data_IF_452753575754
#
_entry.id   IF_452753575754
#
_cell.length_a   1.000
_cell.length_b   1.000
_cell.length_c   1.000
_cell.angle_alpha   90.00
_cell.angle_beta   90.00
_cell.angle_gamma   90.00
#
_symmetry.space_group_name_H-M   'P 1'
#
loop_
_entity.id
_entity.type
_entity.pdbx_description
1 polymer ?
#
# COMPACT_ATOMS: atom_id res chain seq x y z
N UNK A 1 36.73 1.68 60.74
CA UNK A 1 36.19 3.34 59.55
C UNK A 1 36.15 2.80 57.85
N UNK A 2 35.44 2.19 57.64
CA UNK A 2 35.34 1.23 56.16
C UNK A 2 34.57 0.96 54.85
N UNK A 3 33.21 1.68 55.25
CA UNK A 3 32.28 0.76 55.02
C UNK A 3 30.89 2.11 54.24
N UNK A 4 31.87 3.23 54.52
CA UNK A 4 31.53 4.82 54.16
C UNK A 4 31.20 5.34 52.99
N UNK A 5 32.40 4.31 51.77
CA UNK A 5 32.48 5.20 50.61
C UNK A 5 31.69 4.06 49.03
N UNK A 6 31.49 3.12 49.59
CA UNK A 6 31.17 1.86 48.19
C UNK A 6 29.83 1.81 48.05
N UNK A 7 28.76 2.70 49.08
CA UNK A 7 27.44 3.06 48.68
C UNK A 7 27.06 4.45 48.45
N UNK A 8 27.68 5.55 48.36
CA UNK A 8 28.11 6.42 47.55
C UNK A 8 28.17 6.43 46.05
N UNK A 9 29.25 5.63 45.19
CA UNK A 9 28.95 5.39 44.02
C UNK A 9 27.76 4.79 43.50
N UNK A 10 27.02 3.67 44.28
CA UNK A 10 25.93 3.16 43.60
C UNK A 10 24.47 3.78 43.52
N UNK A 11 24.80 4.76 44.73
CA UNK A 11 23.36 5.63 44.79
C UNK A 11 23.66 7.12 43.77
N UNK A 12 25.28 7.36 43.49
CA UNK A 12 25.10 8.45 42.30
C UNK A 12 24.57 7.22 41.16
N UNK A 13 24.87 6.40 40.77
CA UNK A 13 24.81 6.04 39.39
C UNK A 13 23.52 5.33 39.25
N UNK A 14 22.99 5.14 40.48
CA UNK A 14 21.39 5.00 40.30
C UNK A 14 20.28 5.98 40.18
N UNK A 15 20.85 6.84 40.86
CA UNK A 15 20.22 8.57 40.44
C UNK A 15 20.44 9.30 39.27
N UNK A 16 21.42 9.25 38.51
CA UNK A 16 21.88 9.42 37.14
C UNK A 16 21.40 8.56 35.93
N UNK A 17 20.88 7.29 36.61
CA UNK A 17 20.92 6.15 35.84
C UNK A 17 19.01 6.96 35.64
N UNK A 18 18.80 7.04 36.65
CA UNK A 18 16.79 7.67 36.68
C UNK A 18 16.66 8.69 36.15
N UNK A 19 17.33 10.04 36.60
CA UNK A 19 17.19 10.74 35.71
C UNK A 19 17.31 11.13 34.38
N UNK A 20 18.33 10.21 33.91
CA UNK A 20 18.30 10.03 32.41
C UNK A 20 17.12 9.05 31.91
N UNK A 21 16.58 7.82 32.51
CA UNK A 21 15.36 7.54 32.09
C UNK A 21 14.19 8.26 32.03
N UNK A 22 13.94 9.21 33.53
CA UNK A 22 12.93 10.68 33.62
C UNK A 22 13.41 11.66 32.54
N UNK A 23 14.33 12.09 31.74
CA UNK A 23 14.62 12.92 30.52
C UNK A 23 14.50 12.23 29.02
N UNK A 24 14.73 10.68 28.91
CA UNK A 24 14.31 9.93 27.91
C UNK A 24 12.63 9.93 27.71
N UNK A 25 11.83 9.34 28.87
CA UNK A 25 10.40 9.62 29.43
C UNK A 25 9.96 10.67 29.10
N UNK A 26 10.65 11.62 29.64
CA UNK A 26 9.98 13.18 29.21
C UNK A 26 10.19 13.71 27.67
N UNK A 27 11.32 13.07 27.13
CA UNK A 27 11.08 13.25 25.72
C UNK A 27 10.75 12.93 24.58
N UNK A 28 10.27 11.43 25.32
CA UNK A 28 9.35 10.76 24.38
C UNK A 28 8.46 11.00 24.69
N UNK A 29 7.53 11.85 25.71
CA UNK A 29 6.14 12.30 26.12
C UNK A 29 6.41 13.71 25.37
N UNK A 30 7.14 14.19 25.64
CA UNK A 30 7.41 15.97 24.86
C UNK A 30 7.01 15.32 23.30
N UNK A 31 7.48 14.33 22.72
CA UNK A 31 7.59 14.25 21.35
C UNK A 31 5.99 13.54 20.56
N UNK A 32 5.90 12.70 21.71
CA UNK A 32 4.77 12.64 21.71
C UNK A 32 3.23 13.30 21.43
N UNK A 33 3.15 13.91 22.56
CA UNK A 33 2.48 15.24 22.85
C UNK A 33 2.55 16.35 21.60
N UNK A 34 3.42 16.39 20.79
CA UNK A 34 3.51 17.59 19.94
C UNK A 34 3.08 17.17 18.59
N UNK A 35 2.83 15.84 18.26
CA UNK A 35 2.26 15.27 17.14
C UNK A 35 0.90 15.38 17.57
N UNK A 36 0.29 16.72 16.79
CA UNK A 36 -0.85 17.15 17.14
C UNK A 36 -1.79 15.98 15.65
N UNK A 37 -2.50 15.35 16.05
CA UNK A 37 -3.37 14.80 15.51
C UNK A 37 -4.41 15.76 14.53
N UNK A 38 -3.57 16.03 13.32
CA UNK A 38 -5.01 16.87 12.04
C UNK A 38 -5.95 15.79 11.78
N UNK A 39 -6.95 15.55 12.93
CA UNK A 39 -7.92 14.54 12.03
C UNK A 39 -8.91 15.85 12.17
N UNK A 40 -9.85 15.78 11.23
CA UNK A 40 -10.85 16.83 10.48
C UNK A 40 -11.89 17.03 11.50
N UNK A 41 -12.25 18.08 12.69
CA UNK A 41 -12.99 17.91 13.23
C UNK A 41 -13.75 19.36 12.85
N UNK A 42 -14.27 19.57 11.83
CA UNK A 42 -15.29 21.07 11.55
C UNK A 42 -16.35 21.01 10.86
N UNK A 43 -17.48 20.21 11.75
CA UNK A 43 -18.72 20.14 10.99
C UNK A 43 -19.55 20.15 12.07
N UNK A 44 -19.78 21.04 12.83
CA UNK A 44 -21.39 22.11 12.90
C UNK A 44 -21.45 22.87 13.95
N UNK A 45 -21.85 24.09 13.49
CA UNK A 45 -23.25 24.61 14.24
C UNK A 45 -23.01 26.22 13.87
N UNK A 46 -23.86 26.40 12.67
CA UNK A 46 -24.84 27.61 12.44
C UNK A 46 -26.30 27.27 12.04
N UNK A 47 -27.21 26.46 13.20
CA UNK A 47 -28.38 26.62 12.85
C UNK A 47 -29.05 27.95 12.56
N UNK A 48 -29.64 27.63 11.21
CA UNK A 48 -30.84 28.56 11.05
C UNK A 48 -31.74 27.73 9.66
N UNK A 49 -32.77 27.51 9.94
CA UNK A 49 -34.36 27.65 8.91
C UNK A 49 -34.33 26.27 8.35
N UNK A 50 -35.82 25.75 8.38
CA UNK A 50 -36.40 25.58 7.89
C UNK A 50 -36.82 24.62 6.70
N UNK A 51 -37.52 23.59 6.72
CA UNK A 51 -38.83 23.32 6.53
C UNK A 51 -38.76 21.35 6.80
N UNK A 52 -39.97 20.91 7.65
CA UNK A 52 -40.83 20.06 7.32
C UNK A 52 -40.75 18.49 6.87
N UNK A 53 -40.59 17.32 8.13
CA UNK A 53 -41.88 16.81 8.01
C UNK A 53 -41.68 15.38 6.63
N UNK A 54 -41.51 14.49 7.18
CA UNK A 54 -41.98 13.38 7.51
C UNK A 54 -41.42 12.31 7.44
N UNK A 55 -41.41 11.40 8.27
CA UNK A 55 -41.75 9.99 9.06
C UNK A 55 -41.07 9.12 7.60
N UNK A 56 -39.63 7.85 7.98
CA UNK A 56 -40.13 6.56 8.27
C UNK A 56 -38.72 5.90 8.65
N UNK A 57 -39.02 4.82 9.59
CA UNK A 57 -38.15 4.12 9.74
C UNK A 57 -37.52 3.36 8.85
N UNK A 58 -35.97 3.41 8.96
CA UNK A 58 -35.67 2.07 8.08
C UNK A 58 -34.11 1.14 9.04
N UNK A 59 -34.48 0.89 9.82
CA UNK A 59 -33.51 0.31 10.42
C UNK A 59 -32.20 -0.97 9.24
N UNK A 60 -31.97 0.08 8.46
CA UNK A 60 -30.57 -0.83 7.35
C UNK A 60 -29.41 -0.91 7.83
N UNK A 61 -29.38 -1.50 8.92
CA UNK A 61 -27.65 -1.98 9.34
C UNK A 61 -26.89 -1.66 8.04
N UNK A 62 -26.34 -1.01 7.72
CA UNK A 62 -25.11 -0.53 6.94
C UNK A 62 -24.12 -1.89 7.58
N UNK A 63 -24.07 -2.78 7.16
CA UNK A 63 -22.99 -3.99 7.49
C UNK A 63 -21.72 -3.21 6.53
N UNK A 64 -20.80 -3.01 6.38
CA UNK A 64 -19.29 -2.34 5.90
C UNK A 64 -19.18 -3.99 5.44
N UNK A 65 -19.43 -3.67 3.96
CA UNK A 65 -19.44 -5.03 3.21
C UNK A 65 -17.53 -4.88 2.92
N UNK A 66 -16.94 -6.37 3.58
CA UNK A 66 -15.78 -6.16 3.88
C UNK A 66 -14.83 -6.12 2.10
N UNK A 67 -15.45 -6.07 1.59
CA UNK A 67 -15.28 -5.04 -0.21
C UNK A 67 -14.16 -4.09 0.35
N UNK A 68 -15.32 -3.16 0.97
CA UNK A 68 -14.70 -1.93 1.43
C UNK A 68 -13.42 -1.78 2.18
N UNK A 69 -13.36 -2.51 3.35
CA UNK A 69 -12.32 -2.51 3.86
C UNK A 69 -10.85 -2.77 3.21
N UNK A 70 -10.82 -3.55 2.33
CA UNK A 70 -9.66 -4.10 1.18
C UNK A 70 -9.35 -2.78 0.07
N UNK A 71 -10.13 -1.65 0.29
CA UNK A 71 -9.82 -0.50 -0.88
C UNK A 71 -8.84 0.33 -0.23
N UNK A 72 -8.79 0.47 1.20
CA UNK A 72 -8.64 1.89 2.12
C UNK A 72 -6.87 1.08 2.22
N UNK A 73 -5.96 0.35 1.68
CA UNK A 73 -4.60 -0.15 2.08
C UNK A 73 -3.51 0.77 1.26
N UNK A 74 -4.14 0.86 -0.10
CA UNK A 74 -3.29 2.17 -0.85
C UNK A 74 -3.28 2.64 -1.32
N UNK A 75 -2.00 3.81 -1.27
CA UNK A 75 -1.97 5.45 -1.48
C UNK A 75 -1.96 5.89 -2.63
N UNK A 76 -1.13 4.93 -3.87
CA UNK A 76 -1.18 5.37 -5.13
C UNK A 76 -2.38 5.54 -5.97
N UNK A 77 -2.37 5.52 -7.35
CA UNK A 77 -3.32 5.85 -8.05
C UNK A 77 -3.82 4.78 -8.76
N UNK A 78 -5.10 4.45 -8.68
CA UNK A 78 -6.14 3.26 -8.90
C UNK A 78 -6.34 3.85 -10.21
N UNK A 79 -5.73 2.93 -11.61
CA UNK A 79 -5.99 3.12 -12.87
C UNK A 79 -7.18 2.04 -13.69
N UNK A 80 -7.38 0.95 -12.46
CA UNK A 80 -8.26 0.03 -12.61
C UNK A 80 -8.85 -0.80 -12.15
N UNK A 81 -10.10 -1.72 -12.17
CA UNK A 81 -10.38 -2.60 -11.08
C UNK A 81 -11.30 -2.78 -9.99
N UNK A 82 -11.96 -3.49 -9.58
CA UNK A 82 -12.96 -3.10 -8.47
C UNK A 82 -13.02 -3.71 -7.58
N UNK A 83 -12.93 -5.45 -8.01
CA UNK A 83 -12.23 -6.17 -7.03
C UNK A 83 -10.62 -6.77 -6.15
N UNK A 84 -9.97 -6.58 -7.76
CA UNK A 84 -8.60 -6.59 -7.71
C UNK A 84 -7.84 -4.95 -8.33
N UNK A 85 -7.49 -4.44 -7.56
CA UNK A 85 -7.02 -3.27 -7.91
C UNK A 85 -5.59 -2.63 -8.73
N UNK A 86 -5.43 -2.64 -10.00
CA UNK A 86 -4.38 -1.90 -10.87
C UNK A 86 -4.41 -0.72 -10.33
N UNK A 87 -2.91 -0.30 -9.78
CA UNK A 87 -1.94 1.15 -9.57
C UNK A 87 -0.79 1.59 -10.23
N UNK A 88 -0.75 2.76 -10.40
CA UNK A 88 0.65 2.78 -10.42
C UNK A 88 1.35 2.53 -9.30
N UNK A 89 2.52 2.38 -9.39
CA UNK A 89 3.70 1.82 -8.91
C UNK A 89 4.12 2.50 -7.82
N UNK A 90 3.77 1.99 -6.49
CA UNK A 90 4.16 3.14 -5.33
C UNK A 90 5.42 2.40 -4.68
N UNK A 91 6.65 2.24 -4.03
CA UNK A 91 6.93 1.39 -3.53
C UNK A 91 6.39 1.05 -1.67
N UNK A 92 5.79 2.16 -1.39
CA UNK A 92 4.93 2.17 -0.42
C UNK A 92 3.66 0.79 -0.69
N UNK A 93 2.97 1.18 -1.64
CA UNK A 93 1.86 -0.29 -1.70
C UNK A 93 2.59 -1.49 -2.45
N UNK A 94 3.54 -1.11 -3.39
CA UNK A 94 4.03 -2.68 -3.77
C UNK A 94 4.89 -3.45 -2.20
N UNK A 95 5.10 -2.53 -1.26
CA UNK A 95 5.80 -3.35 0.25
C UNK A 95 4.36 -3.59 0.81
N UNK A 96 3.59 -2.80 0.82
CA UNK A 96 2.19 -3.26 1.60
C UNK A 96 1.51 -4.11 0.62
N UNK A 97 1.73 -4.62 -0.65
CA UNK A 97 1.41 -5.80 -1.21
C UNK A 97 1.91 -7.32 -0.98
N UNK A 98 3.11 -7.29 -0.62
CA UNK A 98 3.97 -8.11 -0.23
C UNK A 98 4.16 -8.49 1.23
N UNK A 99 3.39 -7.82 2.41
CA UNK A 99 2.55 -8.40 3.52
C UNK A 99 1.18 -8.96 2.96
N UNK A 100 1.01 -9.20 1.99
CA UNK A 100 -0.22 -10.27 1.99
C UNK A 100 -0.11 -10.84 0.80
N UNK A 101 -1.06 -12.30 1.29
CA UNK A 101 -1.23 -13.52 0.45
C UNK A 101 -1.58 -13.33 -0.55
N UNK A 102 -2.10 -12.08 -1.50
CA UNK A 102 -2.30 -11.06 -2.80
C UNK A 102 -1.37 -12.10 -3.67
N UNK A 103 -1.88 -12.34 -5.34
CA UNK A 103 -1.26 -12.44 -6.14
C UNK A 103 -0.55 -11.20 -6.58
N UNK A 104 1.14 -11.23 -6.86
CA UNK A 104 1.13 -8.83 -7.35
C UNK A 104 1.54 -9.47 -8.70
N UNK A 105 1.15 -8.43 -9.57
CA UNK A 105 0.96 -8.49 -10.77
C UNK A 105 1.88 -7.24 -11.51
N UNK A 106 3.00 -7.34 -11.58
CA UNK A 106 3.76 -6.23 -12.05
C UNK A 106 3.47 -5.98 -13.42
N UNK A 107 3.47 -4.89 -14.26
CA UNK A 107 3.67 -4.58 -15.77
C UNK A 107 4.69 -3.28 -15.46
N UNK A 108 5.67 -3.63 -16.70
CA UNK A 108 7.06 -2.96 -16.94
C UNK A 108 6.38 -2.34 -18.08
N UNK A 109 5.95 -0.92 -18.14
CA UNK A 109 6.15 -0.35 -19.30
C UNK A 109 7.01 0.94 -19.48
N UNK A 110 6.75 1.96 -20.70
CA UNK A 110 7.39 3.10 -21.10
C UNK A 110 6.69 3.87 -21.57
N UNK A 111 6.53 5.46 -21.60
CA UNK A 111 5.76 6.32 -22.32
C UNK A 111 6.02 6.03 -24.06
N UNK A 112 7.06 5.98 -24.20
CA UNK A 112 8.18 5.88 -25.49
C UNK A 112 7.58 4.44 -26.29
N UNK A 113 7.22 3.28 -25.36
CA UNK A 113 6.42 2.01 -25.79
C UNK A 113 5.23 2.06 -26.78
N UNK A 114 5.30 2.06 -28.08
CA UNK A 114 3.74 1.77 -28.74
C UNK A 114 3.08 0.48 -28.23
N UNK A 115 3.88 -0.74 -28.10
CA UNK A 115 3.44 -1.71 -27.80
C UNK A 115 2.15 -1.88 -26.25
N UNK A 116 3.10 -0.91 -25.16
CA UNK A 116 2.58 -0.51 -24.08
C UNK A 116 1.94 0.33 -23.84
N UNK A 117 1.57 0.94 -24.54
CA UNK A 117 0.26 1.80 -24.88
C UNK A 117 -0.73 1.19 -25.76
N UNK A 118 -0.73 -0.12 -26.96
CA UNK A 118 -1.52 -0.85 -26.56
C UNK A 118 -1.84 -1.53 -26.04
N UNK A 119 -1.83 -2.43 -25.04
CA UNK A 119 -1.56 -3.49 -24.37
C UNK A 119 -2.55 -3.07 -22.81
N UNK A 120 -1.60 -1.44 -22.01
CA UNK A 120 -2.23 -1.17 -21.33
C UNK A 120 -3.79 -1.01 -20.79
N UNK A 121 -4.39 -0.76 -21.78
CA UNK A 121 -6.19 -0.71 -21.80
C UNK A 121 -6.82 -2.25 -21.94
N UNK A 122 -5.73 -2.98 -22.23
CA UNK A 122 -6.22 -4.47 -22.26
C UNK A 122 -5.87 -4.67 -20.96
N UNK A 123 -4.80 -4.72 -19.80
CA UNK A 123 -4.82 -4.99 -19.24
C UNK A 123 -5.97 -4.18 -17.80
N UNK A 124 -6.23 -2.69 -17.91
CA UNK A 124 -6.99 -2.69 -17.16
C UNK A 124 -8.45 -3.09 -17.49
N UNK A 125 -8.84 -3.47 -18.56
CA UNK A 125 -10.19 -4.04 -18.97
C UNK A 125 -10.29 -5.51 -18.11
N UNK A 126 -8.60 -6.39 -18.02
CA UNK A 126 -8.69 -7.43 -17.35
C UNK A 126 -9.30 -7.28 -15.98
N UNK A 127 -8.49 -6.25 -15.64
CA UNK A 127 -8.30 -6.31 -13.86
C UNK A 127 -9.87 -5.50 -13.49
N UNK A 128 -10.42 -4.76 -14.53
CA UNK A 128 -12.26 -4.48 -14.08
C UNK A 128 -13.25 -5.44 -14.21
N UNK A 129 -12.36 -6.71 -15.07
CA UNK A 129 -12.89 -8.21 -15.40
C UNK A 129 -13.05 -9.37 -13.85
N UNK A 130 -11.88 -8.91 -13.20
CA UNK A 130 -11.75 -10.09 -12.08
C UNK A 130 -12.33 -9.76 -11.08
N UNK A 131 -13.34 -10.80 -10.86
CA UNK A 131 -14.31 -10.96 -9.48
C UNK A 131 -12.85 -11.32 -8.61
N UNK A 132 -12.27 -11.31 -8.25
CA UNK A 132 -11.33 -11.75 -6.85
C UNK A 132 -10.38 -10.58 -6.20
N UNK A 133 -10.29 -10.47 -5.21
CA UNK A 133 -9.95 -9.58 -4.55
C UNK A 133 -8.15 -9.77 -3.61
N UNK A 134 -7.82 -11.34 -4.66
CA UNK A 134 -6.43 -12.00 -4.19
C UNK A 134 -5.49 -11.68 -5.13
N UNK A 135 -5.84 -10.53 -6.14
CA UNK A 135 -4.74 -9.64 -7.15
C UNK A 135 -4.57 -8.57 -6.97
N UNK A 136 -3.16 -8.29 -6.73
CA UNK A 136 -3.39 -6.67 -7.00
C UNK A 136 -2.03 -6.32 -8.04
N UNK A 137 -2.37 -4.85 -8.53
CA UNK A 137 -1.63 -5.49 -10.12
C UNK A 137 -0.86 -3.93 -9.74
N UNK A 138 0.12 -3.95 -10.35
CA UNK A 138 1.41 -2.67 -10.51
C UNK A 138 1.56 -2.37 -12.13
N UNK A 139 1.35 -0.88 -12.29
CA UNK A 139 1.78 -1.07 -13.37
C UNK A 139 3.18 -0.17 -13.29
N UNK A 140 4.45 0.02 -13.59
CA UNK A 140 6.08 -0.07 -13.46
C UNK A 140 6.61 0.87 -14.38
N UNK A 141 6.88 2.03 -13.81
CA UNK A 141 7.62 2.45 -15.39
C UNK A 141 8.80 1.90 -15.31
N UNK A 142 9.30 1.89 -16.64
CA UNK A 142 10.68 1.54 -17.76
C UNK A 142 11.70 2.42 -18.23
N UNK A 143 13.01 2.47 -17.65
CA UNK A 143 13.79 3.30 -18.84
C UNK A 143 13.10 4.59 -19.24
N UNK A 144 12.47 5.22 -18.62
CA UNK A 144 12.09 6.69 -19.12
C UNK A 144 12.28 7.90 -18.20
N UNK A 145 12.15 8.64 -18.42
CA UNK A 145 12.99 10.29 -18.15
C UNK A 145 12.05 10.35 -16.74
N UNK A 146 11.03 9.72 -15.91
CA UNK A 146 9.96 9.85 -14.64
C UNK A 146 10.86 8.02 -14.01
N UNK A 147 11.21 7.19 -14.55
CA UNK A 147 11.47 6.04 -14.31
C UNK A 147 12.75 6.60 -12.71
N UNK A 148 12.27 6.34 -11.89
CA UNK A 148 12.77 6.28 -10.25
C UNK A 148 13.78 4.98 -10.52
N UNK A 149 14.30 4.94 -8.74
CA UNK A 149 15.40 4.27 -8.42
C UNK A 149 15.06 3.06 -8.07
N UNK A 150 13.37 3.33 -7.30
CA UNK A 150 12.93 2.08 -7.16
C UNK A 150 12.40 0.68 -7.89
N UNK A 151 12.04 2.06 -9.11
CA UNK A 151 11.43 1.02 -10.58
C UNK A 151 12.72 0.15 -10.95
N UNK A 152 13.59 1.10 -11.40
CA UNK A 152 15.06 0.94 -11.90
C UNK A 152 15.42 -0.88 -11.11
N UNK A 153 15.47 -0.48 -9.39
CA UNK A 153 15.69 -1.78 -8.73
C UNK A 153 14.99 -2.75 -8.43
N UNK A 154 13.97 -2.31 -9.05
CA UNK A 154 12.57 -3.50 -8.99
C UNK A 154 12.77 -4.18 -9.83
N UNK A 155 12.87 -3.91 -11.17
CA UNK A 155 13.44 -4.44 -12.71
C UNK A 155 14.56 -5.45 -12.61
N UNK A 156 15.57 -4.40 -12.76
CA UNK A 156 16.63 -5.26 -12.12
C UNK A 156 16.56 -6.82 -10.91
N UNK A 157 15.96 -6.69 -10.26
CA UNK A 157 15.30 -7.97 -9.19
C UNK A 157 14.78 -9.18 -9.99
N UNK A 158 13.97 -8.48 -11.10
CA UNK A 158 13.24 -9.77 -11.46
C UNK A 158 14.05 -10.03 -13.07
N UNK A 159 14.76 -9.40 -13.33
CA UNK A 159 15.87 -9.53 -14.40
C UNK A 159 15.05 -8.55 -15.63
N UNK A 160 14.45 -7.62 -15.53
CA UNK A 160 13.80 -7.17 -16.82
C UNK A 160 13.95 -6.61 -17.83
N UNK A 161 14.91 -7.02 -18.98
CA UNK A 161 15.41 -6.04 -19.79
C UNK A 161 14.94 -5.08 -21.32
N UNK A 162 13.52 -5.57 -21.25
CA UNK A 162 12.33 -4.54 -22.12
C UNK A 162 11.38 -4.14 -21.42
N UNK A 163 10.81 -3.32 -21.52
CA UNK A 163 9.45 -2.78 -21.06
C UNK A 163 8.77 -4.20 -21.99
N UNK A 164 6.96 -3.52 -21.64
CA UNK A 164 6.04 -4.47 -21.83
C UNK A 164 6.19 -5.74 -21.31
N UNK A 165 7.07 -5.75 -20.68
CA UNK A 165 7.52 -7.23 -19.33
C UNK A 165 6.48 -7.48 -18.15
N UNK A 166 5.66 -8.47 -17.84
CA UNK A 166 4.49 -9.01 -16.94
C UNK A 166 5.44 -9.89 -16.04
N UNK A 167 5.36 -9.69 -14.71
CA UNK A 167 5.83 -10.25 -13.97
C UNK A 167 5.19 -10.82 -12.75
N UNK A 168 4.38 -12.22 -12.31
CA UNK A 168 3.81 -12.43 -11.28
C UNK A 168 4.59 -12.65 -9.87
N UNK A 169 4.25 -12.46 -8.91
CA UNK A 169 4.87 -13.01 -7.57
C UNK A 169 3.59 -13.23 -6.60
N UNK A 170 4.03 -14.57 -6.34
CA UNK A 170 2.97 -15.50 -5.52
C UNK A 170 4.00 -15.45 -4.45
N UNK A 171 3.58 -15.58 -3.05
CA UNK A 171 3.98 -15.98 -1.75
C UNK A 171 5.72 -15.82 -1.46
N UNK A 172 6.28 -14.12 -2.12
CA UNK A 172 7.28 -13.69 -2.14
C UNK A 172 8.31 -13.96 -3.19
N UNK A 173 7.61 -15.37 -3.82
CA UNK A 173 8.54 -15.81 -5.19
C UNK A 173 7.79 -15.62 -6.89
N UNK A 174 9.19 -14.65 -7.72
CA UNK A 174 8.62 -15.00 -8.88
C UNK A 174 7.88 -16.09 -9.47
N UNK A 175 6.92 -16.15 -10.28
CA UNK A 175 6.35 -17.86 -10.51
C UNK A 175 6.17 -17.66 -12.00
N UNK A 176 5.94 -15.83 -12.86
CA UNK A 176 5.81 -15.82 -14.17
C UNK A 176 7.29 -14.77 -14.56
N UNK A 177 7.48 -14.66 -15.25
CA UNK A 177 7.80 -13.52 -16.52
C UNK A 177 7.43 -13.75 -18.16
N UNK A 178 7.09 -12.79 -18.10
CA UNK A 178 6.61 -12.59 -19.66
C UNK A 178 7.09 -11.18 -20.42
N UNK A 179 8.18 -11.49 -21.34
CA UNK A 179 7.99 -10.05 -22.50
C UNK A 179 7.42 -10.13 -23.32
N UNK A 180 6.17 -10.97 -23.80
CA UNK A 180 5.02 -11.02 -25.05
C UNK A 180 4.03 -9.98 -24.63
N UNK A 181 3.39 -9.90 -25.85
CA UNK A 181 2.21 -8.75 -25.73
C UNK A 181 1.44 -9.77 -25.36
N UNK A 182 -0.14 -9.18 -24.30
CA UNK A 182 -0.93 -9.89 -23.72
C UNK A 182 -2.30 -9.70 -24.35
N UNK A 183 -3.26 -10.23 -24.93
CA UNK A 183 -4.50 -10.03 -24.88
C UNK A 183 -5.29 -10.30 -23.73
N UNK A 184 -6.66 -9.94 -23.63
CA UNK A 184 -7.57 -9.98 -22.52
C UNK A 184 -7.91 -11.52 -22.00
N UNK A 185 -7.65 -12.32 -22.89
CA UNK A 185 -8.09 -13.88 -22.74
C UNK A 185 -6.83 -14.12 -21.95
N UNK A 186 -5.80 -13.88 -22.38
CA UNK A 186 -4.52 -14.32 -21.75
C UNK A 186 -4.33 -13.66 -20.37
N UNK A 187 -4.00 -12.34 -20.25
CA UNK A 187 -4.21 -11.82 -18.94
C UNK A 187 -5.24 -12.97 -17.86
N UNK A 188 -6.57 -13.23 -18.00
CA UNK A 188 -7.47 -13.91 -17.35
C UNK A 188 -7.18 -15.34 -16.73
N UNK A 189 -6.33 -15.93 -18.37
CA UNK A 189 -5.82 -17.06 -18.25
C UNK A 189 -4.61 -17.22 -17.23
N UNK A 190 -3.35 -16.55 -17.27
CA UNK A 190 -2.71 -16.50 -16.15
C UNK A 190 -2.67 -16.11 -15.12
N UNK A 191 -3.21 -15.25 -14.73
CA UNK A 191 -3.64 -14.55 -13.44
C UNK A 191 -4.98 -15.99 -13.17
N UNK A 192 -5.74 -16.88 -13.71
CA UNK A 192 -6.51 -17.60 -12.81
C UNK A 192 -5.51 -18.60 -12.40
N UNK A 193 -4.75 -18.60 -13.39
CA UNK A 193 -3.93 -19.90 -13.11
C UNK A 193 -2.47 -19.75 -11.68
N UNK A 194 -2.50 -18.70 -11.78
CA UNK A 194 -1.23 -18.36 -10.79
C UNK A 194 -2.06 -18.14 -9.52
N UNK A 195 -3.57 -17.72 -9.57
CA UNK A 195 -4.29 -17.79 -8.03
C UNK A 195 -4.94 -19.17 -7.77
N UNK A 196 -4.34 -19.92 -8.15
CA UNK A 196 -5.12 -22.04 -7.81
C UNK A 196 -4.00 -22.23 -7.34
N UNK A 197 -2.57 -21.70 -7.64
CA UNK A 197 -1.27 -21.81 -7.04
C UNK A 197 -1.17 -22.01 -5.92
#
# INVERSE_FOLDING_TARGET
MGYANLQKGFTMIAVVAIVVLAMVIGGVVYFVTRQEPSINETIEKDNAMMDKENNDMMDGKIMPSESQAGMMKYSGAILAGTSAVLLDFTKADYDAALNTDKLIVLYFYANWCPICRAEFPIMQKAFNELNTDKAVGFRVNYNDSETDNDEKNLARQFGVAYQHTKVFIKNGRRILKSPESWDNKRYHAEIGKALTQ
#
